data_IF_776967310951
#
_entry.id   IF_776967310951
#
_cell.length_a   1.000
_cell.length_b   1.000
_cell.length_c   1.000
_cell.angle_alpha   90.00
_cell.angle_beta   90.00
_cell.angle_gamma   90.00
#
_symmetry.space_group_name_H-M   'P 1'
#
loop_
_entity.id
_entity.type
_entity.pdbx_description
1 polymer ?
#
# COMPACT_ATOMS: atom_id res chain seq x y z
N UNK A 1 5.32 19.52 2.16
CA UNK A 1 3.94 18.47 2.44
C UNK A 1 3.65 18.18 3.82
N UNK A 2 2.84 18.00 4.40
CA UNK A 2 2.97 17.37 5.84
C UNK A 2 3.18 15.57 5.51
N UNK A 3 4.28 14.83 5.80
CA UNK A 3 4.62 14.18 5.40
C UNK A 3 3.96 12.47 6.18
N UNK A 4 2.87 12.56 7.28
CA UNK A 4 1.54 11.67 7.65
C UNK A 4 0.40 12.32 6.75
N UNK A 5 0.36 13.62 5.93
CA UNK A 5 -0.54 13.38 5.56
C UNK A 5 -0.49 12.66 3.79
N UNK A 6 0.87 12.85 3.56
CA UNK A 6 1.16 12.20 2.27
C UNK A 6 1.17 10.48 2.54
N UNK A 7 2.22 9.84 3.68
CA UNK A 7 1.85 8.80 4.17
C UNK A 7 -0.14 8.11 4.20
N UNK A 8 -0.69 8.88 4.87
CA UNK A 8 -2.08 8.50 4.91
C UNK A 8 -2.70 8.48 3.27
N UNK A 9 -2.73 9.29 2.36
CA UNK A 9 -2.84 9.37 1.33
C UNK A 9 -2.37 7.45 0.04
N UNK A 10 -1.00 7.99 0.21
CA UNK A 10 -0.37 6.63 0.51
C UNK A 10 -0.66 5.55 0.67
N UNK A 11 -0.71 4.82 1.59
CA UNK A 11 -1.62 4.11 2.39
C UNK A 11 -2.92 4.09 2.24
N UNK A 12 -4.21 4.93 1.78
CA UNK A 12 -5.05 4.53 1.22
C UNK A 12 -5.48 3.75 -0.01
N UNK A 13 -4.30 4.65 -1.28
CA UNK A 13 -3.76 4.22 -2.18
C UNK A 13 -3.81 2.85 -2.39
N UNK A 14 -2.27 2.01 -1.99
CA UNK A 14 -2.08 1.01 -1.19
C UNK A 14 -3.03 -0.22 -1.42
N UNK A 15 -3.93 0.49 -0.27
CA UNK A 15 -5.13 -0.63 0.32
C UNK A 15 -5.89 -0.61 -0.74
N UNK A 16 -6.68 0.58 -1.24
CA UNK A 16 -7.28 0.84 -2.57
C UNK A 16 -6.79 -0.32 -3.80
N UNK A 17 -6.02 -0.50 -4.07
CA UNK A 17 -4.90 -1.29 -5.35
C UNK A 17 -5.53 -2.83 -4.74
N UNK A 18 -4.40 -3.21 -3.56
CA UNK A 18 -4.82 -4.41 -3.15
C UNK A 18 -6.10 -5.34 -2.89
N UNK A 19 -7.16 -4.29 -2.55
CA UNK A 19 -8.38 -4.83 -2.48
C UNK A 19 -9.21 -5.20 -3.88
N UNK A 20 -9.00 -4.18 -5.01
CA UNK A 20 -8.72 -4.43 -6.23
C UNK A 20 -8.15 -6.16 -6.84
N UNK A 21 -6.74 -6.13 -6.64
CA UNK A 21 -6.15 -6.97 -6.70
C UNK A 21 -6.67 -8.31 -6.38
N UNK A 22 -7.15 -8.62 -5.23
CA UNK A 22 -7.88 -9.62 -4.25
C UNK A 22 -8.73 -10.04 -4.53
N UNK A 23 -9.91 -8.97 -5.75
CA UNK A 23 -11.07 -9.83 -5.90
C UNK A 23 -10.35 -10.76 -6.98
N UNK A 24 -9.54 -10.59 -7.69
CA UNK A 24 -8.84 -12.05 -8.13
C UNK A 24 -8.05 -13.06 -8.07
N UNK A 25 -6.74 -12.32 -7.34
CA UNK A 25 -6.15 -13.00 -6.71
C UNK A 25 -5.85 -12.99 -5.05
N UNK A 26 -6.46 -14.27 -4.80
CA UNK A 26 -6.32 -13.90 -3.27
C UNK A 26 -5.17 -13.87 -2.78
N UNK A 27 -4.22 -14.12 -3.19
CA UNK A 27 -2.65 -13.92 -2.61
C UNK A 27 -2.56 -12.25 -2.02
N UNK A 28 -3.21 -11.50 -2.53
CA UNK A 28 -2.77 -10.55 -2.37
C UNK A 28 -4.02 -9.49 -1.32
N UNK A 29 -4.59 -10.60 -0.49
CA UNK A 29 -6.04 -10.27 0.40
C UNK A 29 -5.26 -10.08 2.07
N UNK A 30 -3.79 -10.67 1.90
CA UNK A 30 -3.18 -10.52 3.02
C UNK A 30 -2.46 -9.02 3.17
N UNK A 31 -1.69 -8.98 2.08
CA UNK A 31 -1.42 -7.53 1.50
C UNK A 31 -2.25 -6.51 2.22
N UNK A 32 -3.81 -6.38 0.94
CA UNK A 32 -4.68 -5.77 1.53
C UNK A 32 -5.47 -5.54 3.19
N UNK A 33 -5.24 -6.35 4.03
CA UNK A 33 -5.83 -6.29 5.51
C UNK A 33 -4.02 -5.80 5.75
N UNK A 34 -3.22 -5.97 5.38
CA UNK A 34 -1.74 -4.70 6.09
C UNK A 34 -2.08 -3.47 5.79
N UNK A 35 -1.91 -2.82 4.42
CA UNK A 35 -1.99 -1.89 3.72
C UNK A 35 -3.46 -0.95 4.62
N UNK A 36 -4.38 -1.92 5.01
CA UNK A 36 -5.48 -1.23 6.10
C UNK A 36 -4.88 -0.82 7.42
N UNK A 37 -4.19 -1.51 7.85
CA UNK A 37 -3.96 -1.25 9.14
C UNK A 37 -3.29 -0.21 8.96
N UNK A 38 -2.09 -0.18 8.13
CA UNK A 38 -1.25 1.25 8.07
C UNK A 38 -1.67 2.53 7.98
N UNK A 39 -3.02 2.38 6.99
CA UNK A 39 -3.66 3.43 6.41
C UNK A 39 -4.73 4.01 7.94
N UNK A 40 -5.14 3.00 8.38
CA UNK A 40 -5.49 3.55 9.96
C UNK A 40 -4.84 3.99 11.26
N UNK A 41 -3.55 3.13 11.15
CA UNK A 41 -2.07 4.03 11.90
C UNK A 41 -2.40 5.56 11.61
N UNK A 42 -1.67 5.92 10.14
CA UNK A 42 -1.65 7.20 9.43
C UNK A 42 -2.78 8.26 9.93
N UNK A 43 -4.06 7.33 10.52
CA UNK A 43 -5.41 8.27 10.44
C UNK A 43 -5.32 8.61 12.02
N UNK A 44 -3.96 8.64 13.00
CA UNK A 44 -4.11 8.85 14.38
C UNK A 44 -3.50 10.20 14.31
N UNK A 45 -2.59 10.33 13.05
CA UNK A 45 -1.75 11.69 12.97
C UNK A 45 -2.15 12.98 12.03
N UNK A 46 -2.71 12.30 11.11
CA UNK A 46 -3.70 12.84 10.23
C UNK A 46 -4.54 12.60 9.79
N UNK A 47 -5.56 13.55 9.02
CA UNK A 47 -7.24 13.74 8.12
C UNK A 47 -7.11 13.95 7.15
N UNK A 48 -7.23 13.27 6.06
CA UNK A 48 -8.32 13.84 5.07
C UNK A 48 -9.16 13.77 4.11
N UNK A 49 -10.26 14.31 3.45
CA UNK A 49 -11.48 14.28 2.91
C UNK A 49 -11.00 13.14 1.78
N UNK A 50 -9.91 13.33 1.00
CA UNK A 50 -9.33 12.83 0.16
C UNK A 50 -8.90 11.33 0.33
N UNK A 51 -9.04 10.48 1.62
CA UNK A 51 -8.56 9.21 1.83
C UNK A 51 -9.81 8.32 1.27
N UNK A 52 -11.11 8.21 1.39
CA UNK A 52 -11.69 7.43 0.83
C UNK A 52 -11.98 7.64 -0.71
N UNK A 53 -12.11 8.75 -1.74
CA UNK A 53 -11.69 9.31 -2.96
C UNK A 53 -10.35 8.29 -3.27
N UNK A 54 -9.21 8.46 -2.97
CA UNK A 54 -8.07 7.77 -3.49
C UNK A 54 -8.53 6.39 -3.20
N UNK A 55 -8.92 5.41 -2.09
CA UNK A 55 -9.36 4.59 -2.09
C UNK A 55 -9.54 3.93 -2.52
N UNK A 56 -11.08 4.26 -3.38
CA UNK A 56 -12.10 3.90 -4.09
C UNK A 56 -11.85 4.01 -5.51
N UNK A 57 -10.56 4.89 -6.01
CA UNK A 57 -10.49 5.44 -7.59
C UNK A 57 -9.28 4.45 -7.55
N UNK A 58 -8.58 4.04 -6.59
CA UNK A 58 -6.97 2.71 -6.99
C UNK A 58 -7.77 1.35 -6.85
N UNK A 59 -8.52 1.55 -5.71
CA UNK A 59 -9.80 -0.03 -6.02
C UNK A 59 -10.13 -0.32 -7.66
N UNK A 60 -10.41 0.95 -8.18
CA UNK A 60 -11.16 0.52 -9.58
C UNK A 60 -9.77 0.18 -10.11
N UNK A 61 -9.12 1.09 -10.04
CA UNK A 61 -7.39 1.01 -11.16
C UNK A 61 -6.96 -0.42 -11.04
N UNK A 62 -6.77 -0.90 -9.70
CA UNK A 62 -5.98 -2.36 -9.09
C UNK A 62 -7.47 -3.58 -9.83
N UNK A 63 -8.49 -3.10 -9.96
CA UNK A 63 -9.70 -4.11 -10.39
C UNK A 63 -9.28 -4.50 -11.86
N UNK A 64 -8.88 -3.24 -12.55
CA UNK A 64 -8.61 -2.86 -14.21
C UNK A 64 -7.22 -3.44 -14.36
N UNK A 65 -6.33 -3.32 -13.64
CA UNK A 65 -4.74 -4.15 -13.93
C UNK A 65 -5.08 -5.60 -13.52
N UNK A 66 -5.83 -5.48 -12.96
CA UNK A 66 -5.82 -7.23 -12.23
C UNK A 66 -6.71 -8.49 -13.62
N UNK A 67 -7.17 -7.25 -14.39
CA UNK A 67 -7.42 -8.01 -15.61
C UNK A 67 -6.55 -8.14 -16.38
N UNK A 68 -5.53 -7.77 -16.76
CA UNK A 68 -3.85 -8.13 -17.61
C UNK A 68 -3.71 -9.23 -17.14
N UNK A 69 -3.72 -9.44 -15.93
CA UNK A 69 -2.98 -11.02 -15.87
C UNK A 69 -2.32 -10.62 -14.42
N UNK A 70 -1.61 -11.95 -14.04
CA UNK A 70 -0.66 -11.91 -12.72
C UNK A 70 0.37 -11.23 -12.71
N UNK A 71 1.28 -10.85 -13.99
CA UNK A 71 2.38 -10.55 -14.23
C UNK A 71 2.14 -8.85 -14.34
N UNK A 72 0.93 -8.40 -14.60
CA UNK A 72 0.50 -7.02 -14.29
C UNK A 72 0.38 -6.49 -13.02
N UNK A 73 -0.36 -7.28 -12.30
CA UNK A 73 -0.65 -7.18 -11.16
C UNK A 73 0.78 -6.59 -10.25
N UNK A 74 1.87 -8.28 -10.42
CA UNK A 74 3.14 -7.87 -9.80
C UNK A 74 3.56 -6.89 -9.85
N UNK A 75 3.96 -6.34 -11.35
CA UNK A 75 4.79 -5.16 -11.90
C UNK A 75 4.70 -3.99 -11.15
N UNK A 76 3.00 -3.79 -10.90
CA UNK A 76 2.59 -2.63 -10.48
C UNK A 76 2.49 -2.76 -8.85
N UNK A 77 2.71 -3.60 -7.90
CA UNK A 77 2.69 -4.09 -6.73
C UNK A 77 3.93 -3.53 -6.21
N UNK A 78 5.46 -4.05 -7.31
CA UNK A 78 6.46 -3.98 -6.82
C UNK A 78 7.00 -2.30 -6.96
N UNK A 79 6.25 -1.70 -7.95
CA UNK A 79 6.62 -0.43 -8.07
C UNK A 79 6.11 0.56 -6.38
N UNK A 80 5.02 0.11 -5.93
CA UNK A 80 4.04 0.97 -5.34
C UNK A 80 5.01 0.39 -4.17
N UNK A 81 5.09 -0.77 -3.25
CA UNK A 81 6.27 -1.10 -2.46
C UNK A 81 7.10 -0.25 -2.57
N UNK A 82 8.51 -0.63 -3.35
CA UNK A 82 9.46 0.25 -3.48
C UNK A 82 9.32 1.93 -3.29
N UNK A 83 8.42 2.74 -3.80
CA UNK A 83 7.85 3.89 -3.39
C UNK A 83 7.60 4.02 -2.05
N UNK A 84 6.91 3.22 -1.93
CA UNK A 84 6.83 3.38 0.16
C UNK A 84 7.68 2.86 0.75
N UNK A 85 8.13 2.12 0.74
CA UNK A 85 9.75 1.33 1.49
C UNK A 85 10.75 3.16 1.68
N UNK A 86 11.15 3.51 -0.16
CA UNK A 86 12.01 4.76 -0.15
C UNK A 86 11.83 5.58 1.10
N UNK A 87 10.24 5.96 0.74
CA UNK A 87 9.03 6.59 1.25
C UNK A 87 9.34 6.93 2.60
N UNK A 88 9.33 5.87 3.39
CA UNK A 88 9.25 5.63 4.68
C UNK A 88 11.05 6.03 5.44
N UNK A 89 11.80 5.35 5.16
CA UNK A 89 13.25 5.45 4.88
C UNK A 89 13.65 7.21 5.01
N UNK A 90 13.12 7.47 3.89
CA UNK A 90 13.41 8.77 3.97
C UNK A 90 12.74 10.05 5.20
N UNK A 91 11.63 9.74 4.88
CA UNK A 91 10.63 10.66 5.89
C UNK A 91 10.47 10.06 7.59
N UNK A 92 10.52 8.62 7.91
CA UNK A 92 10.81 8.29 9.26
C UNK A 92 11.83 7.80 9.69
N UNK A 93 11.87 7.76 11.52
CA UNK A 93 12.74 7.28 12.10
C UNK A 93 12.33 5.64 12.25
N UNK A 94 13.41 4.96 12.05
CA UNK A 94 13.49 3.53 12.04
C UNK A 94 13.08 3.00 12.94
N UNK A 95 14.04 3.74 14.67
CA UNK A 95 13.72 3.46 15.64
C UNK A 95 12.38 3.32 15.77
N UNK A 96 11.75 3.77 15.40
CA UNK A 96 10.07 4.02 16.05
C UNK A 96 9.10 2.47 15.24
N UNK A 97 9.11 1.56 16.25
CA UNK A 97 8.48 0.17 16.80
C UNK A 97 7.53 0.07 15.39
N UNK A 98 6.57 0.83 15.44
CA UNK A 98 5.50 0.89 14.45
C UNK A 98 5.76 1.18 13.19
N UNK A 99 6.68 2.35 12.94
CA UNK A 99 7.33 2.55 11.84
C UNK A 99 8.20 1.16 10.80
N UNK A 100 9.00 1.00 12.04
CA UNK A 100 9.79 -0.66 11.80
C UNK A 100 9.05 -1.70 11.02
N UNK A 101 7.56 -1.88 12.15
CA UNK A 101 6.77 -3.06 11.75
C UNK A 101 6.16 -2.34 9.88
N UNK A 102 5.31 -1.46 10.09
CA UNK A 102 5.27 -1.07 8.73
C UNK A 102 6.00 -1.22 7.50
N UNK A 103 7.45 -0.98 7.47
CA UNK A 103 8.63 -1.38 6.68
C UNK A 103 8.84 -2.95 6.60
N UNK A 104 8.73 -3.88 7.70
CA UNK A 104 8.73 -4.98 7.47
C UNK A 104 7.71 -5.69 6.88
N UNK A 105 6.33 -5.40 6.69
CA UNK A 105 5.20 -5.67 5.84
C UNK A 105 5.56 -5.25 4.61
N UNK A 106 6.03 -3.76 4.53
CA UNK A 106 6.50 -3.61 2.46
C UNK A 106 7.02 -4.27 2.29
N UNK A 107 8.20 -5.04 2.96
CA UNK A 107 9.23 -5.28 2.45
C UNK A 107 9.24 -6.64 2.01
N UNK A 108 7.92 -7.32 2.93
CA UNK A 108 7.34 -8.67 2.69
C UNK A 108 6.38 -8.61 0.68
N UNK A 109 5.68 -8.18 1.14
CA UNK A 109 4.93 -7.51 -0.10
C UNK A 109 5.94 -7.33 -1.56
N UNK A 110 6.74 -6.80 -1.19
CA UNK A 110 7.88 -6.81 -2.08
C UNK A 110 8.21 -7.40 -2.52
N UNK A 111 8.79 -8.62 -1.38
CA UNK A 111 9.41 -9.92 -2.09
C UNK A 111 8.45 -11.07 -2.76
N UNK A 112 7.33 -10.89 -2.43
CA UNK A 112 5.92 -11.62 -3.35
C UNK A 112 5.70 -10.87 -4.78
N UNK A 113 6.07 -9.75 -5.09
CA UNK A 113 6.12 -9.20 -6.34
C UNK A 113 7.23 -9.75 -7.49
N UNK A 114 8.26 -10.10 -6.71
CA UNK A 114 9.87 -10.59 -7.50
C UNK A 114 9.70 -11.90 -7.17
N UNK A 115 9.43 -12.55 -6.61
CA UNK A 115 9.38 -14.16 -6.42
C UNK A 115 8.39 -14.59 -7.03
N UNK A 116 8.74 -14.95 -8.82
CA UNK A 116 7.72 -15.61 -9.34
C UNK A 116 8.73 -15.83 -10.83
#
# INVERSE_FOLDING_TARGET
MDKYKLALLGEAGAAGLDRGFSIRYKVFYESYLNEVSHWKYFQKYSRSFLEKPVYYAFSILGFVISLFGIEAVKKVNEIVERNAIDFYKINFNESNEDIKRILEDEEKHFSMSVDA
#
